data_IF_900546389683
#
_entry.id   IF_900546389683
#
_cell.length_a   1.000
_cell.length_b   1.000
_cell.length_c   1.000
_cell.angle_alpha   90.00
_cell.angle_beta   90.00
_cell.angle_gamma   90.00
#
_symmetry.space_group_name_H-M   'P 1'
#
loop_
_entity.id
_entity.type
_entity.pdbx_description
1 polymer ?
#
# COMPACT_ATOMS: atom_id res chain seq x y z
N UNK A 1 -9.98 -23.40 11.48
CA UNK A 1 -10.01 -22.81 10.51
C UNK A 1 -9.92 -22.48 9.21
N UNK A 2 -11.02 -21.71 8.40
CA UNK A 2 -11.21 -21.76 6.86
C UNK A 2 -10.08 -20.85 6.16
N UNK A 3 -9.16 -21.58 5.29
CA UNK A 3 -8.56 -20.87 4.57
C UNK A 3 -8.50 -20.34 2.94
N UNK A 4 -8.76 -19.32 3.07
CA UNK A 4 -9.61 -18.84 1.68
C UNK A 4 -8.25 -17.97 1.02
N UNK A 5 -7.95 -17.86 -0.41
CA UNK A 5 -7.16 -17.32 -1.11
C UNK A 5 -7.52 -16.15 -1.53
N UNK A 6 -6.97 -14.66 -1.29
CA UNK A 6 -7.53 -13.78 -1.51
C UNK A 6 -6.59 -12.81 -1.90
N UNK A 7 -6.88 -12.42 -3.71
CA UNK A 7 -5.54 -11.30 -4.53
C UNK A 7 -5.83 -10.13 -3.65
N UNK A 8 -4.81 -9.38 -3.63
CA UNK A 8 -3.81 -8.52 -3.13
C UNK A 8 -5.33 -7.27 -3.89
N UNK A 9 -5.97 -7.00 -4.42
CA UNK A 9 -7.11 -6.15 -5.38
C UNK A 9 -8.07 -6.11 -4.69
N UNK A 10 -8.74 -8.04 -3.99
CA UNK A 10 -10.03 -7.49 -3.20
C UNK A 10 -9.70 -7.10 -1.66
N UNK A 11 -8.01 -7.57 -1.34
CA UNK A 11 -8.01 -6.83 0.23
C UNK A 11 -8.27 -5.04 0.05
N UNK A 12 -7.28 -4.64 -0.86
CA UNK A 12 -7.53 -3.18 -1.22
C UNK A 12 -8.56 -2.50 -1.55
N UNK A 13 -9.85 -3.02 -2.01
CA UNK A 13 -11.36 -3.15 -2.53
C UNK A 13 -11.59 -3.31 -0.97
N UNK A 14 -11.74 -4.19 -0.32
CA UNK A 14 -12.06 -4.21 0.91
C UNK A 14 -12.01 -3.26 1.74
N UNK A 15 -10.76 -2.61 1.98
CA UNK A 15 -10.07 -1.74 2.76
C UNK A 15 -10.82 -0.42 2.09
N UNK A 16 -11.24 -0.22 1.15
CA UNK A 16 -11.87 0.88 0.58
C UNK A 16 -13.11 0.98 0.99
N UNK A 17 -13.79 0.12 1.34
CA UNK A 17 -15.10 -0.16 1.22
C UNK A 17 -15.61 -0.04 2.70
N UNK A 18 -14.47 0.63 3.60
CA UNK A 18 -14.49 -0.61 5.06
C UNK A 18 -14.80 -1.41 5.76
N UNK A 19 -14.34 -2.53 4.95
CA UNK A 19 -15.06 -3.88 5.38
C UNK A 19 -13.77 -4.59 6.58
N UNK A 20 -12.62 -3.53 6.19
CA UNK A 20 -11.22 -4.42 6.69
C UNK A 20 -11.14 -3.04 8.22
N UNK A 21 -10.89 -3.46 9.25
CA UNK A 21 -10.39 -2.81 10.30
C UNK A 21 -8.90 -2.82 10.98
N UNK A 22 -8.78 -2.50 11.70
CA UNK A 22 -7.39 -2.91 13.04
C UNK A 22 -7.67 -2.92 14.29
N UNK A 23 -8.04 -3.82 14.81
CA UNK A 23 -8.56 -4.22 16.19
C UNK A 23 -7.52 -3.16 17.44
N UNK A 24 -7.89 -2.65 18.77
CA UNK A 24 -6.90 -1.63 19.34
C UNK A 24 -5.69 -2.34 20.11
N UNK A 25 -5.37 -3.83 19.99
CA UNK A 25 -4.80 -4.58 20.47
C UNK A 25 -3.06 -4.39 19.55
N UNK A 26 -3.71 -3.80 18.25
CA UNK A 26 -2.61 -3.66 17.28
C UNK A 26 -1.48 -2.56 17.90
N UNK A 27 -0.71 -2.94 17.34
CA UNK A 27 0.86 -1.89 17.58
C UNK A 27 0.60 -1.13 16.24
N UNK A 28 1.10 0.35 16.25
CA UNK A 28 1.29 1.29 15.35
C UNK A 28 1.96 0.77 14.18
N UNK A 29 1.93 1.44 13.26
CA UNK A 29 3.01 1.25 11.88
C UNK A 29 4.62 1.59 12.15
N UNK A 30 4.88 0.98 11.51
CA UNK A 30 6.34 0.95 11.82
C UNK A 30 7.47 0.61 10.52
N UNK A 31 6.40 0.16 9.72
CA UNK A 31 7.50 -0.69 8.41
C UNK A 31 8.29 0.84 7.79
N UNK A 32 9.57 0.55 7.41
CA UNK A 32 10.49 1.44 7.15
C UNK A 32 10.16 1.20 5.38
N UNK A 33 10.80 2.34 4.63
CA UNK A 33 10.72 2.36 2.82
C UNK A 33 11.08 0.66 1.80
N UNK A 34 12.57 0.36 2.73
CA UNK A 34 13.24 -0.72 2.13
C UNK A 34 12.46 -2.01 2.86
N UNK A 35 11.72 -1.78 3.99
CA UNK A 35 10.96 -3.14 4.09
C UNK A 35 9.82 -3.37 3.13
N UNK A 36 9.35 -2.08 2.43
CA UNK A 36 7.95 -2.29 1.94
C UNK A 36 8.68 -2.98 0.74
N UNK A 37 9.40 -2.05 0.39
CA UNK A 37 10.18 -2.55 -0.94
C UNK A 37 10.28 -3.85 -1.05
N UNK A 38 11.08 -4.19 -0.21
CA UNK A 38 11.09 -5.98 0.19
C UNK A 38 9.79 -6.76 -0.15
N UNK A 39 9.29 -6.48 0.54
CA UNK A 39 7.70 -7.01 0.39
C UNK A 39 7.02 -7.46 -0.95
N UNK A 40 7.35 -6.13 -1.54
CA UNK A 40 7.23 -6.19 -3.03
C UNK A 40 7.68 -7.02 -3.88
N UNK A 41 9.25 -6.81 -3.88
CA UNK A 41 10.49 -7.61 -4.23
C UNK A 41 9.81 -9.41 -4.17
N UNK A 42 9.30 -9.80 -2.65
CA UNK A 42 8.94 -11.12 -2.46
C UNK A 42 7.93 -11.59 -3.16
N UNK A 43 6.88 -10.38 -3.64
CA UNK A 43 5.50 -10.95 -4.23
C UNK A 43 5.93 -11.03 -5.65
N UNK A 44 6.71 -10.01 -6.56
CA UNK A 44 7.40 -10.35 -7.46
C UNK A 44 8.22 -11.70 -8.19
N UNK A 45 8.66 -11.73 -6.80
CA UNK A 45 9.63 -13.33 -7.16
C UNK A 45 8.72 -14.54 -6.37
N UNK A 46 7.81 -14.34 -6.76
CA UNK A 46 6.64 -15.84 -5.95
C UNK A 46 7.37 -16.56 -4.68
N UNK A 47 7.65 -15.40 -3.98
CA UNK A 47 8.14 -15.62 -2.69
C UNK A 47 6.99 -15.78 -1.53
N UNK A 48 6.86 -16.74 -0.43
CA UNK A 48 6.12 -16.36 0.22
C UNK A 48 5.96 -15.48 1.38
N UNK A 49 5.05 -14.80 1.54
CA UNK A 49 5.00 -13.72 2.22
C UNK A 49 4.25 -13.95 3.33
N UNK A 50 4.09 -15.10 3.98
CA UNK A 50 2.94 -15.73 4.45
C UNK A 50 1.71 -15.45 4.49
N UNK A 51 1.21 -15.65 5.98
CA UNK A 51 -0.34 -15.94 5.87
C UNK A 51 -0.87 -14.75 6.57
N UNK A 52 -2.03 -14.42 6.10
CA UNK A 52 -3.00 -13.17 7.28
C UNK A 52 -3.96 -13.89 8.20
N UNK A 53 -4.46 -13.31 9.22
CA UNK A 53 -5.52 -13.69 10.15
C UNK A 53 -6.48 -12.62 10.68
N UNK A 54 -7.74 -13.06 10.20
CA UNK A 54 -9.19 -12.22 9.86
C UNK A 54 -9.74 -12.98 10.84
N UNK A 55 -10.33 -11.55 11.85
CA UNK A 55 -11.73 -11.79 12.45
C UNK A 55 -12.56 -11.48 11.91
N UNK A 56 -13.70 -12.66 11.39
CA UNK A 56 -14.96 -12.10 10.75
C UNK A 56 -15.83 -11.89 12.50
N UNK A 57 -16.82 -10.74 12.23
CA UNK A 57 -17.49 -9.95 13.17
C UNK A 57 -18.43 -9.68 12.44
N UNK A 58 -19.68 -10.12 13.01
CA UNK A 58 -21.14 -9.50 13.22
C UNK A 58 -20.77 -8.03 13.18
N UNK A 59 -22.00 -7.15 12.54
CA UNK A 59 -21.89 -5.55 12.82
C UNK A 59 -22.05 -5.81 14.40
N UNK A 60 -22.90 -6.13 14.86
CA UNK A 60 -23.51 -5.94 16.28
C UNK A 60 -22.64 -6.58 17.58
N UNK A 61 -21.44 -7.47 16.98
CA UNK A 61 -20.60 -7.88 17.95
C UNK A 61 -19.53 -7.09 17.99
N UNK A 62 -19.27 -6.13 16.84
CA UNK A 62 -18.38 -5.52 16.75
C UNK A 62 -18.19 -4.18 17.37
N UNK A 63 -19.72 -3.53 17.80
CA UNK A 63 -20.19 -2.17 18.53
C UNK A 63 -19.27 -2.82 20.14
N UNK A 64 -19.02 -4.03 20.20
CA UNK A 64 -18.26 -4.08 21.73
C UNK A 64 -16.49 -3.95 21.80
N UNK A 65 -16.37 -3.52 20.44
CA UNK A 65 -14.88 -3.32 20.68
C UNK A 65 -14.54 -1.96 20.29
N UNK A 66 -13.26 -1.72 20.08
CA UNK A 66 -12.81 -0.36 19.49
C UNK A 66 -11.56 -0.83 18.45
N UNK A 67 -11.70 -0.23 17.28
CA UNK A 67 -11.31 -0.60 15.97
C UNK A 67 -10.68 0.90 14.92
N UNK A 68 -9.47 0.55 14.45
CA UNK A 68 -9.03 1.38 14.02
C UNK A 68 -8.78 1.82 12.59
N UNK A 69 -8.85 2.53 11.44
CA UNK A 69 -8.66 2.80 10.10
C UNK A 69 -7.50 2.54 9.70
N UNK A 70 -7.30 1.77 8.60
CA UNK A 70 -5.97 1.82 8.03
C UNK A 70 -5.20 3.25 7.75
N UNK A 71 -4.04 3.18 7.44
CA UNK A 71 -3.52 4.00 7.41
C UNK A 71 -2.90 3.94 6.13
N UNK A 72 -4.51 5.80 5.25
CA UNK A 72 -4.39 6.10 3.53
C UNK A 72 -2.78 6.43 3.33
N UNK A 73 -2.17 7.53 4.39
CA UNK A 73 -1.07 8.16 3.95
C UNK A 73 -0.13 8.08 5.01
N UNK A 74 1.07 7.58 4.62
CA UNK A 74 2.24 7.94 5.95
C UNK A 74 2.53 9.43 5.86
N UNK A 75 3.12 9.69 7.47
CA UNK A 75 4.14 10.70 7.26
C UNK A 75 4.34 10.47 8.68
N UNK A 76 5.84 10.11 8.48
CA UNK A 76 6.88 9.95 10.24
C UNK A 76 6.55 10.70 11.03
N UNK A 77 6.10 12.15 11.39
CA UNK A 77 6.14 12.65 12.46
C UNK A 77 4.63 12.58 13.09
N UNK A 78 3.65 12.39 12.19
CA UNK A 78 2.23 12.67 12.44
C UNK A 78 1.09 12.02 12.01
N UNK A 79 1.49 10.74 11.31
CA UNK A 79 0.32 9.58 11.28
C UNK A 79 0.06 8.84 12.03
N UNK A 80 -1.00 8.64 12.41
CA UNK A 80 -2.03 8.12 13.37
C UNK A 80 -2.99 7.38 13.04
N UNK A 81 -3.15 5.98 13.16
CA UNK A 81 -4.71 5.45 12.34
C UNK A 81 -5.35 5.95 13.13
N UNK A 82 -6.86 6.55 12.44
CA UNK A 82 -8.24 6.81 13.05
C UNK A 82 -9.01 5.97 13.81
N UNK A 83 -9.40 6.15 14.94
CA UNK A 83 -10.53 5.75 15.37
C UNK A 83 -11.70 5.61 15.18
N UNK A 84 -12.07 4.30 15.01
CA UNK A 84 -13.41 4.40 14.19
C UNK A 84 -14.47 4.24 14.73
N UNK A 85 -15.29 6.03 14.71
CA UNK A 85 -16.22 6.60 15.32
C UNK A 85 -17.98 6.32 14.69
N UNK A 86 -17.50 5.56 13.87
CA UNK A 86 -18.91 5.31 13.33
C UNK A 86 -19.27 4.00 13.90
N UNK A 87 -21.03 3.38 13.82
CA UNK A 87 -21.67 2.22 14.03
C UNK A 87 -21.06 1.32 12.62
N UNK A 88 -21.24 0.05 12.89
CA UNK A 88 -20.77 -0.90 12.13
C UNK A 88 -22.34 -1.28 11.31
N UNK A 89 -22.48 -1.34 10.31
CA UNK A 89 -23.64 -1.23 9.56
C UNK A 89 -23.84 -2.58 8.47
N UNK A 90 -22.95 -3.02 8.31
CA UNK A 90 -22.24 -4.45 8.03
C UNK A 90 -21.84 -4.93 8.76
N UNK A 91 -21.28 -6.68 8.60
CA UNK A 91 -20.14 -7.42 8.66
C UNK A 91 -18.76 -6.68 8.69
N UNK A 92 -17.68 -6.96 9.73
CA UNK A 92 -16.61 -6.73 9.64
C UNK A 92 -15.44 -7.72 9.61
N UNK A 93 -14.35 -7.01 8.68
CA UNK A 93 -13.18 -7.91 9.42
C UNK A 93 -12.00 -7.51 9.89
N UNK A 94 -11.54 -7.91 11.21
CA UNK A 94 -10.47 -7.19 12.40
C UNK A 94 -9.18 -8.32 11.71
N UNK A 95 -7.92 -7.44 11.69
CA UNK A 95 -7.07 -7.65 11.52
C UNK A 95 -6.17 -7.96 12.44
N UNK A 96 -6.04 -9.53 12.79
CA UNK A 96 -5.30 -9.94 13.65
C UNK A 96 -4.27 -10.09 13.64
N UNK A 97 -3.77 -10.80 12.50
CA UNK A 97 -2.03 -10.81 11.98
C UNK A 97 -1.90 -10.39 10.53
N UNK A 98 -0.32 -9.80 10.24
CA UNK A 98 0.34 -9.20 9.14
C UNK A 98 -0.27 -7.60 8.86
N UNK A 99 -0.83 -6.30 10.05
CA UNK A 99 -1.41 -5.41 9.98
C UNK A 99 -0.29 -4.77 9.42
N UNK A 100 0.64 -4.73 9.49
CA UNK A 100 2.02 -4.24 8.73
C UNK A 100 2.42 -3.89 7.38
N UNK A 101 2.15 -5.64 7.02
CA UNK A 101 2.09 -5.67 5.68
C UNK A 101 1.29 -5.45 4.91
N UNK A 102 -0.33 -5.62 5.52
CA UNK A 102 -1.17 -5.03 4.80
C UNK A 102 -1.62 -3.46 4.57
N UNK A 103 -0.88 -2.92 5.66
CA UNK A 103 -0.76 -1.55 5.69
C UNK A 103 0.09 -1.26 4.42
N UNK A 104 1.71 -1.79 4.89
CA UNK A 104 2.55 -1.57 3.48
C UNK A 104 1.89 -1.91 2.27
N UNK A 105 1.05 -2.70 1.85
CA UNK A 105 0.39 -3.13 0.37
C UNK A 105 -0.31 -1.65 -0.09
N UNK A 106 -1.15 -1.15 1.28
CA UNK A 106 -2.10 0.02 1.00
C UNK A 106 -1.20 1.07 0.47
N UNK A 107 -0.38 1.49 1.53
CA UNK A 107 0.46 2.41 1.73
C UNK A 107 1.31 2.57 -0.08
N UNK A 108 1.90 1.41 -0.38
CA UNK A 108 2.57 1.34 -2.17
C UNK A 108 1.76 1.51 -3.07
N UNK A 109 0.26 0.84 -2.97
CA UNK A 109 -0.68 0.77 -4.05
C UNK A 109 -1.98 2.23 -4.07
N UNK A 110 -2.07 2.65 -3.04
CA UNK A 110 -2.78 3.52 -3.01
C UNK A 110 -2.38 4.76 -1.83
N UNK A 111 -1.65 4.72 -1.41
CA UNK A 111 -1.14 6.29 -0.79
C UNK A 111 -0.04 7.17 -1.03
N UNK A 112 0.61 7.93 0.12
CA UNK A 112 1.87 8.09 -0.17
C UNK A 112 2.92 8.06 0.90
N UNK A 113 4.33 8.28 1.32
CA UNK A 113 5.21 7.64 2.41
C UNK A 113 5.88 8.99 2.26
N UNK A 114 6.03 9.83 3.21
CA UNK A 114 6.83 10.75 3.72
C UNK A 114 7.81 10.85 5.15
N UNK A 115 8.86 10.70 4.56
CA UNK A 115 9.87 10.75 5.54
C UNK A 115 10.46 11.97 5.76
N UNK A 116 11.29 11.93 6.54
CA UNK A 116 12.08 13.42 6.90
C UNK A 116 13.42 13.30 6.05
N UNK A 117 13.49 14.46 5.29
CA UNK A 117 14.89 14.71 4.80
C UNK A 117 16.39 14.31 5.40
N UNK A 118 17.28 13.68 5.16
CA UNK A 118 18.34 13.77 5.56
C UNK A 118 18.88 15.06 6.36
N UNK A 119 19.30 15.44 7.78
CA UNK A 119 19.93 16.32 7.70
C UNK A 119 18.84 17.89 7.66
N UNK A 120 17.54 17.71 7.57
CA UNK A 120 16.62 18.51 7.59
C UNK A 120 16.12 18.73 9.30
N UNK A 121 15.34 19.91 9.17
CA UNK A 121 14.92 20.39 10.47
C UNK A 121 13.34 19.64 10.99
N UNK A 122 12.82 18.76 12.29
CA UNK A 122 12.08 17.74 12.34
C UNK A 122 10.59 18.97 12.23
N UNK A 123 10.74 20.08 12.30
CA UNK A 123 9.88 21.65 12.36
C UNK A 123 9.44 22.08 11.45
N UNK A 124 10.03 21.77 10.25
CA UNK A 124 9.95 22.07 8.80
C UNK A 124 9.66 21.15 8.09
N UNK A 125 7.86 21.51 7.64
CA UNK A 125 7.21 20.80 6.88
C UNK A 125 7.36 20.27 5.48
N UNK A 126 8.17 21.15 4.96
CA UNK A 126 8.75 20.74 3.65
C UNK A 126 10.24 19.65 3.88
N UNK A 127 10.59 19.45 4.98
CA UNK A 127 11.55 18.38 5.81
C UNK A 127 10.83 17.10 4.87
N UNK A 128 9.55 16.83 4.98
CA UNK A 128 9.01 15.68 4.74
C UNK A 128 8.45 15.51 3.11
N UNK A 129 8.85 15.04 2.12
CA UNK A 129 8.19 15.57 1.04
C UNK A 129 7.90 13.81 0.42
N UNK A 130 6.14 14.09 0.17
CA UNK A 130 5.23 13.41 -0.86
C UNK A 130 5.78 12.26 -1.57
N UNK A 131 6.07 11.23 -1.42
CA UNK A 131 6.75 9.63 -2.01
C UNK A 131 5.97 8.85 -2.87
N UNK A 132 5.96 7.82 -3.53
CA UNK A 132 4.86 7.02 -4.04
C UNK A 132 5.95 6.23 -4.47
N UNK A 133 5.30 4.78 -4.47
CA UNK A 133 6.11 3.67 -4.81
C UNK A 133 6.27 3.33 -6.57
N UNK A 134 7.60 3.21 -6.89
CA UNK A 134 7.37 3.29 -8.26
C UNK A 134 8.76 1.81 -8.44
N UNK A 135 8.20 1.13 -9.68
CA UNK A 135 8.89 -0.12 -10.20
C UNK A 135 10.13 0.68 -11.18
N UNK A 136 11.41 0.17 -11.16
CA UNK A 136 12.44 0.52 -12.88
C UNK A 136 12.06 -0.75 -13.39
N UNK A 137 11.35 0.16 -14.45
CA UNK A 137 11.01 -1.60 -15.65
C UNK A 137 12.07 -1.80 -16.54
N UNK A 138 13.70 -1.06 -16.68
CA UNK A 138 14.65 -1.49 -16.63
C UNK A 138 15.03 -2.77 -16.01
N UNK A 139 15.17 -2.74 -14.71
CA UNK A 139 16.03 -3.56 -13.72
C UNK A 139 15.10 -4.94 -13.82
N UNK A 140 16.05 -5.79 -14.59
CA UNK A 140 15.41 -7.50 -14.08
C UNK A 140 15.11 -8.02 -12.93
N UNK A 141 15.89 -7.23 -11.44
CA UNK A 141 15.80 -7.47 -10.24
C UNK A 141 14.48 -7.08 -9.26
N UNK A 142 13.29 -6.33 -10.34
CA UNK A 142 12.35 -5.51 -9.69
C UNK A 142 13.08 -4.68 -8.85
N UNK A 143 13.90 -3.64 -8.90
CA UNK A 143 13.88 -2.70 -8.03
C UNK A 143 12.79 -1.53 -8.02
N UNK A 144 11.67 -1.53 -6.81
CA UNK A 144 11.02 -1.27 -5.84
C UNK A 144 11.98 0.41 -5.26
N UNK A 145 11.06 1.59 -5.73
CA UNK A 145 11.65 2.81 -4.71
C UNK A 145 10.38 3.68 -4.32
N UNK A 146 10.60 4.55 -3.44
CA UNK A 146 10.08 5.55 -2.80
C UNK A 146 10.21 6.74 -3.68
N UNK A 147 9.93 7.32 -4.31
CA UNK A 147 10.66 8.71 -5.02
C UNK A 147 9.46 9.57 -5.06
N UNK A 148 9.59 10.86 -5.31
CA UNK A 148 8.94 11.83 -5.70
C UNK A 148 8.69 12.04 -6.96
N UNK A 149 7.59 12.78 -7.65
CA UNK A 149 7.28 12.23 -9.22
C UNK A 149 8.21 13.19 -9.51
N UNK A 150 9.12 14.15 -9.44
CA UNK A 150 9.85 14.81 -10.17
C UNK A 150 11.68 14.37 -9.80
N UNK A 151 11.70 13.14 -9.17
CA UNK A 151 12.60 12.43 -9.38
C UNK A 151 12.18 11.18 -9.59
N UNK A 152 11.56 10.32 -9.91
CA UNK A 152 10.64 9.62 -10.86
C UNK A 152 11.14 10.18 -12.20
N UNK A 153 10.82 10.89 -12.93
CA UNK A 153 10.63 11.86 -13.95
C UNK A 153 12.28 12.13 -14.66
N UNK A 154 13.03 12.71 -13.87
CA UNK A 154 13.94 13.30 -13.89
C UNK A 154 15.29 12.05 -13.82
N UNK A 155 15.17 10.84 -13.36
CA UNK A 155 15.71 9.77 -13.50
C UNK A 155 16.30 9.32 -14.38
N UNK A 156 17.73 9.55 -14.52
CA UNK A 156 18.81 8.95 -15.39
C UNK A 156 18.88 8.04 -15.64
N UNK A 157 19.00 6.96 -14.51
CA UNK A 157 19.69 5.33 -14.46
C UNK A 157 18.35 4.27 -14.46
N UNK A 158 16.84 4.97 -14.85
CA UNK A 158 15.59 3.68 -14.71
C UNK A 158 14.37 4.43 -15.69
N UNK A 159 13.56 3.65 -15.69
CA UNK A 159 11.82 4.09 -16.14
C UNK A 159 11.12 3.56 -15.26
N UNK A 160 10.92 4.76 -13.82
CA UNK A 160 10.21 4.33 -13.14
C UNK A 160 8.28 4.38 -14.06
N UNK A 161 7.86 3.49 -13.48
CA UNK A 161 6.37 3.21 -13.46
C UNK A 161 6.23 3.22 -12.18
N UNK A 162 4.92 4.02 -11.88
CA UNK A 162 4.20 4.84 -11.07
C UNK A 162 3.39 3.26 -10.69
N UNK A 163 3.58 2.37 -9.32
CA UNK A 163 3.04 1.11 -9.17
C UNK A 163 1.66 0.84 -8.64
N UNK A 164 0.67 2.49 -8.26
CA UNK A 164 -0.62 2.60 -8.45
C UNK A 164 -1.51 2.19 -9.58
N UNK A 165 -0.97 2.81 -10.80
CA UNK A 165 -1.45 2.82 -11.77
C UNK A 165 -1.78 1.38 -12.01
N UNK A 166 -1.35 0.59 -11.39
CA UNK A 166 -1.62 -1.36 -12.03
C UNK A 166 -2.86 -1.46 -11.23
N UNK A 167 -3.39 -0.96 -10.06
CA UNK A 167 -4.32 -1.10 -9.74
C UNK A 167 -5.60 -0.68 -10.50
N UNK A 168 -5.30 0.95 -10.81
CA UNK A 168 -6.65 1.66 -11.92
C UNK A 168 -7.01 1.18 -13.10
N UNK A 169 -5.11 0.77 -13.69
CA UNK A 169 -5.81 0.00 -14.95
C UNK A 169 -6.52 -0.94 -15.17
N UNK A 170 -6.31 -2.08 -13.81
CA UNK A 170 -6.99 -3.24 -13.55
C UNK A 170 -8.35 -2.44 -13.40
N UNK A 171 -8.82 -1.76 -12.84
CA UNK A 171 -10.12 -0.99 -12.40
C UNK A 171 -11.37 -1.11 -13.12
N UNK A 172 -10.55 -0.21 -14.25
CA UNK A 172 -10.95 1.00 -15.09
C UNK A 172 -11.27 0.43 -16.79
N UNK A 173 -10.42 -0.34 -17.17
CA UNK A 173 -10.12 -1.47 -18.59
C UNK A 173 -10.65 -2.95 -18.44
N UNK A 174 -11.18 -3.41 -19.87
CA UNK A 174 -11.00 -4.75 -20.36
C UNK A 174 -9.37 -4.74 -20.39
N UNK A 175 -8.51 -4.43 -20.02
CA UNK A 175 -7.66 -4.15 -19.78
C UNK A 175 -6.24 -5.45 -19.42
N UNK A 176 -6.21 -6.38 -20.12
CA UNK A 176 -5.00 -7.31 -19.99
C UNK A 176 -3.74 -6.96 -19.31
N UNK A 177 -2.99 -7.62 -18.74
CA UNK A 177 -1.86 -7.24 -18.36
C UNK A 177 -0.86 -6.80 -20.14
N UNK A 178 -1.67 -7.25 -20.89
CA UNK A 178 -0.75 -7.06 -22.35
C UNK A 178 -1.06 -5.58 -22.74
N UNK A 179 -2.48 -5.11 -22.42
CA UNK A 179 -2.62 -3.95 -23.00
C UNK A 179 -1.88 -2.77 -22.62
N UNK A 180 -1.63 -3.36 -21.27
CA UNK A 180 -0.75 -1.96 -20.37
C UNK A 180 0.41 -2.14 -20.99
N UNK A 181 1.36 -3.28 -21.30
CA UNK A 181 2.24 -3.43 -21.48
C UNK A 181 2.68 -2.87 -23.00
N UNK A 182 1.73 -2.59 -24.01
CA UNK A 182 1.30 -2.05 -25.38
C UNK A 182 1.49 -0.60 -24.86
N UNK A 183 0.48 -0.13 -24.16
CA UNK A 183 0.59 1.26 -23.61
C UNK A 183 2.01 1.62 -23.49
N UNK A 184 2.45 1.12 -22.39
CA UNK A 184 3.76 1.66 -22.33
C UNK A 184 4.79 1.91 -23.60
N UNK A 185 4.79 0.78 -24.24
CA UNK A 185 5.65 1.00 -25.17
C UNK A 185 5.10 1.63 -26.35
N UNK A 186 4.22 2.12 -26.25
CA UNK A 186 3.92 3.25 -27.37
C UNK A 186 3.80 4.63 -26.77
N UNK A 187 4.17 4.78 -25.37
CA UNK A 187 4.15 6.09 -24.57
C UNK A 187 5.62 6.76 -24.83
N UNK A 188 6.31 5.17 -25.19
CA UNK A 188 8.10 5.82 -25.02
C UNK A 188 8.46 5.23 -25.76
N UNK A 189 8.18 4.83 -27.43
CA UNK A 189 9.04 3.85 -28.24
C UNK A 189 10.56 4.38 -28.40
N UNK A 190 11.33 4.53 -27.73
CA UNK A 190 12.83 4.00 -27.84
C UNK A 190 14.20 4.87 -26.99
N UNK A 191 13.38 4.53 -25.66
CA UNK A 191 14.54 3.98 -24.52
C UNK A 191 14.48 2.81 -24.17
#
# INVERSE_FOLDING_TARGET
MAYSSMSIRQLIKGINSNEYYLPAIQRKFVWSEDKICRLFNSIMRDYPIGTFLFWELTAQKAHGYTFYEFLKNYHQRDSKNKIVNHSFSSDIHGVLDGQQRISSMYIALQGVYCTKKKYAKTKNDNAYPERQMYINLLDSNYEFKFLTEKDAQNSKSGYFYLVRNILDELDYGDASADSIIDNLIKTEPGR
#
